data_IF_080714297892
#
_entry.id   IF_080714297892
#
_cell.length_a   1.000
_cell.length_b   1.000
_cell.length_c   1.000
_cell.angle_alpha   90.00
_cell.angle_beta   90.00
_cell.angle_gamma   90.00
#
_symmetry.space_group_name_H-M   'P 1'
#
loop_
_entity.id
_entity.type
_entity.pdbx_description
1 polymer ?
#
# COMPACT_ATOMS: atom_id res chain seq x y z
N UNK A 1 -0.62 -7.43 -17.43
CA UNK A 1 -1.61 -7.29 -16.37
C UNK A 1 -1.57 -6.35 -15.48
N UNK A 2 -2.08 -5.59 -14.64
CA UNK A 2 -1.40 -4.81 -13.33
C UNK A 2 -1.28 -5.43 -12.06
N UNK A 3 -0.13 -4.86 -11.25
CA UNK A 3 0.14 -5.40 -10.16
C UNK A 3 -0.93 -4.77 -9.18
N UNK A 4 -1.75 -5.58 -8.13
CA UNK A 4 -2.65 -5.01 -7.21
C UNK A 4 -2.43 -5.46 -5.56
N UNK A 5 -2.53 -4.12 -5.06
CA UNK A 5 -2.95 -4.46 -3.60
C UNK A 5 -4.47 -4.03 -2.67
N UNK A 6 -4.91 -4.62 -2.42
CA UNK A 6 -5.81 -4.92 -1.74
C UNK A 6 -5.97 -4.02 -0.08
N UNK A 7 -7.13 -3.60 -0.28
CA UNK A 7 -7.29 -2.86 0.91
C UNK A 7 -8.29 -3.06 2.02
N UNK A 8 -8.12 -3.27 3.11
CA UNK A 8 -9.23 -3.99 3.96
C UNK A 8 -9.15 -3.04 5.58
N UNK A 9 -10.31 -3.24 6.06
CA UNK A 9 -10.33 -2.54 7.72
C UNK A 9 -10.06 -2.94 8.23
N UNK A 10 -10.06 -4.68 8.51
CA UNK A 10 -9.29 -5.50 8.77
C UNK A 10 -8.62 -6.74 8.21
N UNK A 11 -8.06 -7.29 8.37
CA UNK A 11 -7.37 -8.54 8.13
C UNK A 11 -6.02 -9.70 8.75
N UNK A 12 -5.06 -9.32 9.12
CA UNK A 12 -3.71 -9.70 9.71
C UNK A 12 -4.03 -8.96 11.37
N UNK A 13 -4.13 -9.32 12.40
CA UNK A 13 -3.75 -8.57 13.58
C UNK A 13 -2.31 -8.52 13.92
N UNK A 14 -1.73 -7.36 15.08
CA UNK A 14 -0.47 -6.99 15.57
C UNK A 14 0.54 -8.10 15.25
N UNK A 15 0.24 -9.37 15.45
CA UNK A 15 0.64 -10.65 15.50
C UNK A 15 0.79 -11.06 14.24
N UNK A 16 0.54 -10.87 13.19
CA UNK A 16 0.56 -11.20 11.97
C UNK A 16 -0.41 -12.24 11.78
N UNK A 17 -1.17 -12.53 12.72
CA UNK A 17 -2.30 -13.64 12.68
C UNK A 17 -3.35 -13.24 11.85
N UNK A 18 -4.15 -14.20 10.40
CA UNK A 18 -5.14 -13.93 9.99
C UNK A 18 -6.36 -14.34 10.98
N UNK A 19 -7.18 -12.93 10.54
CA UNK A 19 -8.53 -12.86 11.20
C UNK A 19 -9.38 -14.04 9.79
N UNK A 20 -10.63 -13.93 10.50
CA UNK A 20 -12.08 -14.93 9.98
C UNK A 20 -11.80 -14.32 8.06
N UNK A 21 -12.34 -13.02 7.97
CA UNK A 21 -11.81 -12.80 6.53
C UNK A 21 -10.72 -12.49 6.06
N UNK A 22 -9.36 -12.45 6.45
CA UNK A 22 -8.24 -12.78 6.05
C UNK A 22 -8.47 -14.08 5.33
N UNK A 23 -8.81 -15.22 6.28
CA UNK A 23 -8.55 -16.62 5.64
C UNK A 23 -9.82 -17.05 4.37
N UNK A 24 -10.61 -15.62 4.56
CA UNK A 24 -11.57 -16.33 3.59
C UNK A 24 -11.29 -16.01 2.06
N UNK A 25 -10.23 -14.24 2.58
CA UNK A 25 -10.18 -13.60 0.99
C UNK A 25 -8.60 -14.34 0.45
N UNK A 26 -7.99 -15.06 1.36
CA UNK A 26 -6.64 -15.49 1.03
C UNK A 26 -6.86 -16.88 -0.02
N UNK A 27 -7.82 -17.73 0.35
CA UNK A 27 -8.45 -18.38 -0.12
C UNK A 27 -9.58 -18.58 -1.27
N UNK A 28 -10.12 -17.45 -1.15
CA UNK A 28 -11.41 -17.34 -2.60
C UNK A 28 -10.55 -16.19 -3.49
N UNK A 29 -9.71 -15.35 -3.24
CA UNK A 29 -9.22 -14.07 -3.81
C UNK A 29 -7.72 -14.50 -4.03
N UNK A 30 -7.24 -13.95 -3.11
CA UNK A 30 -5.69 -13.78 -3.39
C UNK A 30 -4.89 -15.62 -3.90
N UNK A 31 -5.04 -16.19 -3.66
CA UNK A 31 -4.92 -17.52 -4.04
C UNK A 31 -5.59 -17.89 -5.55
N UNK A 32 -6.08 -17.05 -6.17
CA UNK A 32 -6.87 -16.89 -7.68
C UNK A 32 -6.16 -16.20 -8.50
N UNK A 33 -5.77 -15.12 -7.53
CA UNK A 33 -5.49 -13.68 -8.59
C UNK A 33 -3.47 -13.83 -8.51
N UNK A 34 -2.87 -13.89 -9.26
CA UNK A 34 -1.29 -13.97 -9.28
C UNK A 34 -0.63 -12.24 -9.30
N UNK A 35 -1.54 -11.41 -9.52
CA UNK A 35 -0.94 -10.13 -9.66
C UNK A 35 -1.48 -9.29 -8.65
N UNK A 36 -2.44 -9.82 -7.39
CA UNK A 36 -2.00 -9.39 -6.43
C UNK A 36 -0.99 -9.98 -5.31
N UNK A 37 0.06 -8.41 -4.74
CA UNK A 37 0.88 -8.77 -4.54
C UNK A 37 1.16 -8.51 -2.90
N UNK A 38 0.06 -7.35 -2.35
CA UNK A 38 0.41 -7.00 -1.27
C UNK A 38 -1.75 -7.16 -0.56
N UNK A 39 -1.90 -6.93 0.97
CA UNK A 39 -3.57 -6.40 1.81
C UNK A 39 -2.78 -5.53 2.51
N UNK A 40 -3.00 -4.38 2.79
CA UNK A 40 -2.92 -3.32 3.46
C UNK A 40 -4.35 -3.22 4.87
N UNK A 41 -3.92 -3.49 5.88
CA UNK A 41 -5.37 -3.38 6.48
C UNK A 41 -4.29 -2.41 7.77
N UNK A 42 -5.74 -1.93 8.80
CA UNK A 42 -5.75 -1.30 10.20
C UNK A 42 -6.77 -2.14 11.50
N UNK A 43 -7.36 -1.53 11.90
CA UNK A 43 -8.31 -2.10 13.26
C UNK A 43 -6.89 -3.14 14.24
N UNK A 44 -6.73 -3.91 14.32
CA UNK A 44 -5.85 -4.09 15.15
C UNK A 44 -4.74 -3.40 15.29
N UNK A 45 -4.59 -2.77 16.62
CA UNK A 45 -3.40 -1.77 17.25
C UNK A 45 -2.20 -2.28 16.77
N UNK A 46 -1.43 -1.71 16.32
CA UNK A 46 0.13 -1.82 15.96
C UNK A 46 0.48 -2.22 14.93
N UNK A 47 1.62 -2.98 14.28
CA UNK A 47 2.13 -3.19 13.25
C UNK A 47 2.62 -4.43 12.98
N UNK A 48 2.47 -5.21 11.79
CA UNK A 48 2.62 -6.38 11.56
C UNK A 48 3.36 -6.48 9.77
N UNK A 49 3.93 -7.63 9.81
CA UNK A 49 4.23 -8.25 8.77
C UNK A 49 3.76 -9.99 8.89
N UNK A 50 3.17 -9.83 7.24
CA UNK A 50 2.86 -11.74 7.22
C UNK A 50 3.35 -11.95 5.77
N UNK A 51 4.03 -12.87 5.40
CA UNK A 51 3.94 -12.93 3.94
C UNK A 51 3.67 -14.80 3.87
N UNK A 52 2.48 -14.30 3.05
CA UNK A 52 2.00 -15.40 2.13
C UNK A 52 2.50 -16.27 1.06
N UNK A 53 3.53 -17.45 0.50
CA UNK A 53 3.67 -17.69 -0.90
C UNK A 53 2.94 -18.68 -1.16
N UNK A 54 2.55 -18.50 -2.90
CA UNK A 54 1.87 -19.58 -3.49
C UNK A 54 2.96 -19.76 -4.95
N UNK A 55 2.63 -20.97 -5.24
CA UNK A 55 2.90 -22.28 -6.64
C UNK A 55 1.59 -21.59 -7.20
N UNK A 56 2.08 -20.56 -8.48
CA UNK A 56 1.01 -20.12 -9.35
C UNK A 56 1.00 -21.21 -10.57
N UNK A 57 2.33 -22.29 -10.72
CA UNK A 57 2.07 -22.70 -11.97
C UNK A 57 2.10 -24.06 -11.86
N UNK A 58 2.35 -24.54 -10.07
CA UNK A 58 1.77 -26.22 -9.87
C UNK A 58 3.72 -26.89 -9.83
N UNK A 59 4.13 -26.61 -9.97
CA UNK A 59 5.45 -26.81 -10.03
C UNK A 59 6.12 -27.69 -8.71
N UNK A 60 5.51 -27.35 -7.50
CA UNK A 60 5.73 -27.56 -5.91
C UNK A 60 6.82 -26.15 -5.41
N UNK A 61 6.87 -25.77 -6.05
CA UNK A 61 7.82 -24.05 -5.91
C UNK A 61 7.03 -23.20 -5.61
N UNK A 62 6.91 -22.08 -4.24
CA UNK A 62 6.14 -21.24 -3.86
C UNK A 62 6.57 -20.16 -3.80
N UNK A 63 6.83 -19.74 -5.41
CA UNK A 63 7.89 -18.58 -6.17
C UNK A 63 6.86 -16.90 -5.85
N UNK A 64 5.98 -17.33 -5.48
CA UNK A 64 5.23 -15.52 -5.15
C UNK A 64 4.62 -15.44 -4.27
N UNK A 65 5.35 -14.39 -3.44
CA UNK A 65 5.11 -13.59 -2.32
C UNK A 65 4.04 -12.71 -2.30
N UNK A 66 3.06 -13.14 -1.48
CA UNK A 66 1.56 -11.99 -0.95
C UNK A 66 2.49 -11.31 0.09
N UNK A 67 2.55 -10.02 0.76
CA UNK A 67 2.72 -9.24 1.67
C UNK A 67 1.56 -8.94 2.45
N UNK A 68 0.84 -9.27 3.66
CA UNK A 68 -0.02 -8.99 4.75
C UNK A 68 0.49 -7.69 5.24
N UNK A 69 -0.10 -6.57 5.40
CA UNK A 69 0.62 -5.44 6.53
C UNK A 69 -0.71 -4.77 7.34
N UNK A 70 -0.20 -5.32 8.17
CA UNK A 70 -0.93 -4.33 9.41
C UNK A 70 -0.60 -3.05 9.98
N UNK A 71 -1.05 -2.14 9.60
CA UNK A 71 -0.72 -0.39 10.51
C UNK A 71 -1.68 0.08 11.08
N UNK A 72 -1.43 0.35 12.26
CA UNK A 72 -2.70 1.46 13.27
C UNK A 72 -1.95 1.38 14.36
N UNK A 73 -1.58 2.39 14.13
CA UNK A 73 -0.78 3.33 15.91
C UNK A 73 -1.71 4.55 16.55
N UNK A 74 -3.56 3.98 16.31
CA UNK A 74 -4.20 5.12 16.96
C UNK A 74 -4.00 4.95 18.35
N UNK A 75 -3.35 3.46 18.97
CA UNK A 75 -4.25 3.31 20.43
C UNK A 75 -2.75 4.00 21.02
N UNK A 76 -1.66 4.54 20.67
CA UNK A 76 -0.74 4.87 20.95
C UNK A 76 -0.90 6.17 21.80
N UNK A 77 -0.10 6.64 22.88
CA UNK A 77 -0.40 8.20 23.17
C UNK A 77 -0.09 9.35 22.10
N UNK A 78 -1.08 10.41 22.63
CA UNK A 78 -1.81 11.19 21.09
C UNK A 78 -2.35 10.69 19.93
N UNK A 79 -3.06 9.73 20.22
CA UNK A 79 -3.21 8.92 18.95
C UNK A 79 -2.47 8.49 17.90
N UNK A 80 -1.32 7.76 18.41
CA UNK A 80 -0.34 7.27 17.30
C UNK A 80 0.39 8.64 17.25
N UNK A 81 0.55 9.90 17.67
CA UNK A 81 1.68 10.67 17.39
C UNK A 81 1.90 10.89 16.16
N UNK A 82 1.01 10.87 15.57
CA UNK A 82 0.69 11.28 13.71
C UNK A 82 2.05 10.43 12.86
N UNK A 83 2.12 9.10 12.95
CA UNK A 83 2.78 8.39 12.40
C UNK A 83 1.93 7.85 11.23
N UNK A 84 2.66 7.85 10.42
CA UNK A 84 2.46 7.26 8.76
C UNK A 84 2.91 6.56 7.90
N UNK A 85 2.50 5.26 7.69
CA UNK A 85 3.12 4.22 6.83
C UNK A 85 3.33 4.99 5.42
N UNK A 86 4.58 4.79 5.20
CA UNK A 86 5.41 4.82 3.39
C UNK A 86 5.17 3.46 2.61
N UNK A 87 4.85 3.64 1.44
CA UNK A 87 5.63 2.57 0.59
C UNK A 87 5.89 3.62 -0.89
N UNK A 88 7.50 2.86 -0.90
CA UNK A 88 8.02 3.49 -1.93
C UNK A 88 8.43 2.52 -2.90
N UNK A 89 7.77 2.75 -4.22
CA UNK A 89 7.58 1.76 -5.33
C UNK A 89 8.99 2.33 -6.18
N UNK A 90 9.69 0.94 -6.37
CA UNK A 90 11.28 1.11 -7.15
C UNK A 90 10.70 0.60 -8.27
N UNK A 91 10.24 0.92 -9.13
CA UNK A 91 9.85 -0.24 -10.72
C UNK A 91 10.72 -0.38 -11.52
N UNK A 92 12.30 -0.23 -11.43
CA UNK A 92 13.21 -0.25 -11.81
C UNK A 92 14.13 -1.78 -11.45
N UNK A 93 14.08 -1.04 -10.01
CA UNK A 93 14.61 -2.52 -9.31
C UNK A 93 13.30 -3.43 -8.46
N UNK A 94 12.19 -3.61 -8.99
CA UNK A 94 11.12 -4.40 -8.62
C UNK A 94 11.06 -4.71 -7.23
N UNK A 95 11.31 -3.87 -6.27
CA UNK A 95 10.94 -3.80 -4.88
C UNK A 95 9.77 -2.67 -4.36
N UNK A 96 9.54 -2.42 -3.73
CA UNK A 96 8.65 -1.78 -2.42
C UNK A 96 9.21 -1.61 -1.24
N UNK A 97 9.90 0.03 -0.99
CA UNK A 97 10.00 -0.26 0.70
C UNK A 97 9.67 0.38 1.82
N UNK A 98 9.50 0.18 2.51
CA UNK A 98 8.09 1.45 3.45
C UNK A 98 9.29 1.12 4.79
N UNK A 99 8.79 2.23 5.22
CA UNK A 99 9.00 2.69 6.89
C UNK A 99 8.27 3.89 7.06
N UNK A 100 7.77 4.29 8.38
CA UNK A 100 6.89 4.75 9.14
C UNK A 100 7.37 5.84 9.53
N UNK A 101 6.96 7.34 9.48
CA UNK A 101 7.47 8.51 10.14
C UNK A 101 6.48 9.14 10.70
N UNK A 102 7.08 10.28 11.75
CA UNK A 102 5.91 10.92 12.57
C UNK A 102 6.50 11.99 12.15
N UNK A 103 5.71 13.12 11.31
CA UNK A 103 5.88 14.95 11.54
C UNK A 103 5.77 15.38 12.65
N UNK A 104 5.54 14.66 13.65
CA UNK A 104 5.34 15.62 15.17
C UNK A 104 6.24 15.86 15.74
N UNK A 105 6.84 14.36 15.93
CA UNK A 105 8.22 14.55 16.65
C UNK A 105 9.46 14.35 15.90
N UNK A 106 9.15 14.38 14.43
CA UNK A 106 10.51 14.18 13.47
C UNK A 106 10.88 12.97 13.82
N UNK A 107 10.18 11.84 13.36
CA UNK A 107 11.03 10.27 14.08
C UNK A 107 10.69 9.32 12.69
N UNK A 108 11.77 8.47 12.36
CA UNK A 108 11.44 7.76 12.13
C UNK A 108 11.14 6.34 12.69
N UNK A 109 10.15 5.32 12.35
CA UNK A 109 10.15 3.81 12.80
C UNK A 109 9.43 3.49 13.76
N UNK A 110 8.24 3.06 13.66
CA UNK A 110 7.36 3.83 15.16
C UNK A 110 7.65 2.47 16.68
N UNK A 111 8.61 1.46 15.97
CA UNK A 111 9.03 0.53 16.97
C UNK A 111 10.51 0.44 17.41
N UNK A 112 11.41 1.47 16.98
CA UNK A 112 12.62 1.54 17.18
C UNK A 112 12.90 2.35 18.08
N UNK A 113 11.92 2.61 19.13
CA UNK A 113 12.24 4.17 20.39
C UNK A 113 11.09 3.87 21.28
N UNK A 114 10.13 2.57 21.24
CA UNK A 114 9.45 2.14 22.17
C UNK A 114 9.17 0.92 23.07
N UNK A 115 9.66 0.58 23.94
CA UNK A 115 9.19 -0.41 24.67
C UNK A 115 7.65 -0.50 25.15
N UNK A 116 7.11 0.44 24.48
CA UNK A 116 5.57 0.58 24.89
C UNK A 116 4.95 -0.15 24.02
N UNK A 117 5.18 -0.94 22.92
CA UNK A 117 4.11 -1.77 21.87
C UNK A 117 4.73 -3.32 22.73
N UNK A 118 3.89 -3.65 24.02
CA UNK A 118 4.19 -5.31 23.88
C UNK A 118 4.13 -6.14 22.86
N UNK A 119 4.75 -6.42 22.13
CA UNK A 119 4.77 -7.29 21.37
C UNK A 119 5.09 -6.82 19.55
N UNK A 120 5.81 -6.10 19.27
CA UNK A 120 5.85 -5.63 18.25
C UNK A 120 7.47 -5.50 17.57
N UNK A 121 8.24 -6.21 16.34
CA UNK A 121 9.04 -6.63 16.16
C UNK A 121 9.78 -5.42 15.36
N UNK A 122 10.62 -5.00 15.49
CA UNK A 122 11.18 -3.44 14.72
C UNK A 122 11.24 -3.47 13.19
N UNK A 123 11.49 -4.55 12.79
CA UNK A 123 11.52 -4.95 11.47
C UNK A 123 10.26 -5.00 10.72
N UNK A 124 8.52 -4.78 11.71
CA UNK A 124 7.43 -4.50 11.33
C UNK A 124 7.28 -3.08 10.24
N UNK A 125 8.26 -2.54 10.96
CA UNK A 125 8.16 -0.61 10.74
C UNK A 125 9.04 -0.57 9.04
N UNK A 126 9.77 -1.77 9.04
CA UNK A 126 11.08 -1.04 7.96
C UNK A 126 10.62 -2.32 6.92
N UNK A 127 10.68 -2.58 5.95
CA UNK A 127 10.81 -3.71 5.25
C UNK A 127 10.87 -3.78 3.38
N UNK A 128 11.36 -4.70 3.30
CA UNK A 128 11.60 -4.51 1.51
C UNK A 128 10.86 -5.23 0.85
N UNK A 129 9.69 -5.32 0.06
CA UNK A 129 8.97 -6.11 -0.68
C UNK A 129 9.50 -6.32 -1.89
N UNK A 130 9.86 -7.31 -2.08
CA UNK A 130 10.03 -7.80 -3.68
C UNK A 130 8.60 -8.49 -4.58
N UNK A 131 9.09 -7.27 -5.28
CA UNK A 131 7.76 -7.27 -6.61
C UNK A 131 8.47 -7.18 -7.96
N UNK A 132 7.95 -8.40 -8.92
CA UNK A 132 8.12 -8.22 -9.99
C UNK A 132 7.13 -7.14 -10.59
N UNK A 133 7.46 -6.07 -11.21
CA UNK A 133 6.88 -4.61 -11.85
C UNK A 133 6.78 -5.02 -13.41
N UNK A 134 7.49 -6.14 -13.90
CA UNK A 134 7.56 -6.56 -15.14
C UNK A 134 8.24 -5.15 -16.36
N UNK A 135 8.79 -4.24 -15.75
CA UNK A 135 10.18 -2.95 -16.14
C UNK A 135 8.83 -2.54 -16.89
N UNK A 136 7.91 -2.58 -17.17
CA UNK A 136 7.09 -2.37 -18.58
C UNK A 136 6.94 -0.54 -17.83
N UNK A 137 6.94 0.69 -18.90
CA UNK A 137 6.40 2.24 -18.14
C UNK A 137 4.96 1.49 -19.09
N UNK A 138 3.57 2.15 -17.83
CA UNK A 138 2.44 2.26 -17.69
C UNK A 138 1.65 3.54 -18.38
N UNK A 139 1.96 3.42 -19.91
CA UNK A 139 0.98 4.91 -20.04
C UNK A 139 -0.23 4.63 -20.17
N UNK A 140 -1.47 5.30 -18.99
CA UNK A 140 -2.74 5.42 -18.95
C UNK A 140 -2.86 6.26 -20.41
N UNK A 141 -3.97 5.92 -21.50
CA UNK A 141 -4.23 6.98 -22.46
C UNK A 141 -6.18 6.96 -21.75
N UNK A 142 -6.53 7.95 -21.52
CA UNK A 142 -7.95 8.12 -21.26
C UNK A 142 -8.41 9.20 -22.40
N UNK A 143 -9.53 9.41 -22.53
CA UNK A 143 -10.59 10.32 -23.41
C UNK A 143 -11.02 11.36 -22.95
N UNK A 144 -10.72 10.60 -21.71
CA UNK A 144 -11.40 12.06 -20.79
C UNK A 144 -10.64 12.03 -18.95
N UNK A 145 -10.72 13.01 -18.18
CA UNK A 145 -10.08 13.05 -17.34
C UNK A 145 -10.72 14.07 -16.16
N UNK A 146 -11.23 13.85 -15.10
CA UNK A 146 -11.51 15.38 -14.33
C UNK A 146 -10.57 15.29 -13.07
N UNK A 147 -9.71 16.61 -13.20
CA UNK A 147 -8.94 16.60 -11.79
C UNK A 147 -9.63 17.28 -10.98
N UNK A 148 -10.00 17.11 -9.77
CA UNK A 148 -11.07 17.69 -8.48
C UNK A 148 -9.96 18.39 -7.69
N UNK A 149 -9.85 19.92 -8.36
CA UNK A 149 -9.35 20.72 -7.34
C UNK A 149 -9.57 21.21 -6.24
N UNK A 150 -9.47 21.09 -5.07
CA UNK A 150 -10.19 21.34 -3.73
C UNK A 150 -10.06 22.72 -3.07
N UNK A 151 -10.56 23.34 -4.08
CA UNK A 151 -11.01 24.85 -4.28
C UNK A 151 -12.42 25.32 -4.08
N UNK A 152 -13.18 26.30 -3.71
CA UNK A 152 -14.54 27.07 -3.98
C UNK A 152 -14.58 27.65 -5.23
N UNK A 153 -13.57 27.23 -6.04
CA UNK A 153 -13.50 27.86 -7.76
C UNK A 153 -12.92 26.29 -8.11
N UNK A 154 -13.48 26.23 -9.64
CA UNK A 154 -12.81 26.15 -10.86
C UNK A 154 -11.88 26.50 -11.27
N UNK A 155 -10.57 25.77 -11.45
CA UNK A 155 -9.31 26.69 -11.63
C UNK A 155 -9.09 26.18 -13.23
N UNK A 156 -9.59 25.55 -13.71
CA UNK A 156 -9.92 25.12 -15.45
C UNK A 156 -10.48 23.99 -15.76
N UNK A 157 -10.63 23.72 -16.69
CA UNK A 157 -11.49 22.68 -17.55
C UNK A 157 -11.12 22.67 -19.01
N UNK A 158 -11.04 20.93 -19.50
CA UNK A 158 -11.00 21.13 -20.81
C UNK A 158 -11.71 19.74 -21.21
N UNK A 159 -12.48 20.01 -22.21
CA UNK A 159 -13.26 19.07 -22.75
C UNK A 159 -12.95 18.44 -24.31
N UNK A 160 -13.34 16.94 -24.66
CA UNK A 160 -13.24 16.86 -25.89
C UNK A 160 -11.96 16.31 -26.56
N UNK A 161 -10.99 15.88 -25.18
CA UNK A 161 -9.90 15.52 -26.12
C UNK A 161 -9.70 14.24 -26.38
N UNK A 162 -9.51 14.51 -27.84
CA UNK A 162 -9.36 13.14 -28.64
C UNK A 162 -8.70 12.11 -28.42
N UNK A 163 -8.14 10.71 -28.15
CA UNK A 163 -7.52 10.03 -27.78
C UNK A 163 -6.24 10.26 -28.73
N UNK A 164 -4.78 10.39 -27.86
CA UNK A 164 -3.74 10.49 -28.34
C UNK A 164 -3.38 12.08 -28.28
N UNK A 165 -4.06 13.16 -28.03
CA UNK A 165 -3.67 14.01 -28.26
C UNK A 165 -3.55 14.58 -26.60
N UNK A 166 -2.70 15.99 -26.11
CA UNK A 166 -3.04 16.37 -24.80
C UNK A 166 -3.60 17.20 -24.72
N UNK A 167 -3.87 16.97 -23.82
CA UNK A 167 -4.90 17.82 -22.73
C UNK A 167 -4.42 18.68 -21.86
N UNK A 168 -4.78 19.91 -22.39
CA UNK A 168 -3.94 21.19 -21.71
C UNK A 168 -4.82 22.40 -20.87
N UNK A 169 -4.55 22.25 -19.88
CA UNK A 169 -5.37 23.39 -18.72
C UNK A 169 -4.47 24.66 -18.63
N UNK A 170 -5.02 25.60 -18.70
CA UNK A 170 -4.21 27.16 -18.18
C UNK A 170 -4.61 27.28 -17.16
N UNK A 171 -3.59 27.45 -15.36
CA UNK A 171 -4.02 27.71 -14.94
C UNK A 171 -4.06 29.22 -14.32
N UNK A 172 -5.26 29.99 -13.94
CA UNK A 172 -5.46 31.68 -13.90
C UNK A 172 -5.51 31.93 -12.20
N UNK A 173 -4.93 32.43 -12.19
CA UNK A 173 -4.90 32.55 -10.06
C UNK A 173 -5.00 32.26 -9.29
N UNK A 174 -3.35 31.63 -9.40
CA UNK A 174 -2.66 30.56 -9.02
C UNK A 174 -1.82 31.88 -7.69
#
# INVERSE_FOLDING_TARGET
DRKAILCFHRFINKDGKLDQTGEYVLEEVVSKHSNIFAVLNGHYHGAAINVQRYDDDGDGTAERPVYLICTDYQADPQGGSQYIKFLYFDLENDYVFMNAYSPLLDDFNFYDDTDTYDGGDQDHDVYHLSVDFDGTPRTLTTDSFTLNVYTEQAVGQTEDVASGEKAQVTLEGL
#
